data_IF_602508708166
#
_entry.id   IF_602508708166
#
_cell.length_a   1.000
_cell.length_b   1.000
_cell.length_c   1.000
_cell.angle_alpha   90.00
_cell.angle_beta   90.00
_cell.angle_gamma   90.00
#
_symmetry.space_group_name_H-M   'P 1'
#
loop_
_entity.id
_entity.type
_entity.pdbx_description
1 polymer ?
#
# COMPACT_ATOMS: atom_id res chain seq x y z
N UNK A 1 -57.80 -44.03 -49.65
CA UNK A 1 -57.12 -43.76 -48.10
C UNK A 1 -55.94 -43.86 -48.19
N UNK A 2 -55.09 -42.92 -48.37
CA UNK A 2 -53.83 -42.78 -48.31
C UNK A 2 -53.59 -43.06 -46.70
N UNK A 3 -52.53 -43.68 -46.51
CA UNK A 3 -52.02 -43.97 -45.15
C UNK A 3 -50.18 -42.90 -45.61
N UNK A 4 -50.26 -41.78 -44.98
CA UNK A 4 -48.87 -41.07 -44.93
C UNK A 4 -48.07 -41.75 -43.68
N UNK A 5 -47.26 -42.50 -44.53
CA UNK A 5 -46.11 -42.70 -43.31
C UNK A 5 -45.47 -41.40 -42.83
N UNK A 6 -45.26 -41.50 -41.88
CA UNK A 6 -44.68 -40.33 -41.19
C UNK A 6 -43.01 -41.04 -40.99
N UNK A 7 -42.56 -40.90 -42.53
CA UNK A 7 -41.16 -41.21 -42.33
C UNK A 7 -40.47 -40.14 -40.90
N UNK A 8 -40.24 -40.10 -39.53
CA UNK A 8 -39.28 -39.78 -38.57
C UNK A 8 -37.87 -39.86 -39.72
N UNK A 9 -37.01 -38.83 -39.50
CA UNK A 9 -35.85 -38.70 -39.93
C UNK A 9 -35.47 -38.79 -39.28
N UNK A 10 -34.66 -39.82 -38.74
CA UNK A 10 -34.05 -40.42 -38.10
C UNK A 10 -32.55 -39.32 -38.84
N UNK A 11 -32.62 -38.59 -38.02
CA UNK A 11 -30.86 -37.40 -38.28
C UNK A 11 -29.90 -37.99 -37.62
N UNK A 12 -29.03 -39.45 -38.80
CA UNK A 12 -28.16 -39.73 -38.37
C UNK A 12 -26.86 -38.62 -38.78
N UNK A 13 -26.81 -38.55 -37.24
CA UNK A 13 -25.83 -37.54 -36.53
C UNK A 13 -24.39 -38.30 -37.16
N UNK A 14 -23.91 -37.62 -38.61
CA UNK A 14 -22.64 -38.20 -38.74
C UNK A 14 -21.50 -38.34 -37.80
N UNK A 15 -20.25 -39.12 -37.58
CA UNK A 15 -19.66 -39.25 -36.56
C UNK A 15 -18.56 -37.90 -36.59
N UNK A 16 -18.04 -37.74 -37.87
CA UNK A 16 -17.71 -36.47 -38.00
C UNK A 16 -18.52 -34.85 -37.93
N UNK A 17 -20.07 -34.83 -37.27
CA UNK A 17 -20.35 -33.86 -37.34
C UNK A 17 -20.14 -33.89 -35.61
N UNK A 18 -20.66 -34.84 -34.98
CA UNK A 18 -20.38 -34.94 -33.39
C UNK A 18 -18.95 -34.55 -33.03
N UNK A 19 -17.73 -34.90 -34.05
CA UNK A 19 -16.65 -34.90 -33.49
C UNK A 19 -16.03 -33.16 -33.84
N UNK A 20 -16.40 -32.67 -35.00
CA UNK A 20 -16.48 -31.68 -35.18
C UNK A 20 -17.20 -30.43 -33.88
N UNK A 21 -17.82 -30.97 -33.51
CA UNK A 21 -19.11 -30.08 -32.35
C UNK A 21 -18.12 -30.69 -30.55
N UNK A 22 -17.30 -31.62 -31.09
CA UNK A 22 -16.50 -31.87 -29.55
C UNK A 22 -15.20 -31.41 -29.52
N UNK A 23 -14.74 -31.07 -30.63
CA UNK A 23 -13.47 -29.96 -30.89
C UNK A 23 -13.75 -28.64 -31.00
N UNK A 24 -15.03 -27.96 -31.53
CA UNK A 24 -15.55 -26.86 -30.95
C UNK A 24 -15.36 -26.25 -29.56
N UNK A 25 -16.14 -27.22 -28.76
CA UNK A 25 -16.05 -26.91 -27.13
C UNK A 25 -15.01 -27.25 -26.12
N UNK A 26 -14.10 -27.88 -26.86
CA UNK A 26 -12.65 -28.52 -26.40
C UNK A 26 -11.53 -26.77 -27.08
N UNK A 27 -12.03 -26.47 -27.92
CA UNK A 27 -11.44 -25.31 -28.18
C UNK A 27 -11.90 -24.50 -27.61
N UNK A 28 -13.22 -23.99 -27.22
CA UNK A 28 -13.87 -22.65 -26.63
C UNK A 28 -13.48 -23.43 -25.10
N UNK A 29 -13.15 -23.75 -24.58
CA UNK A 29 -12.83 -24.65 -22.94
C UNK A 29 -11.53 -23.96 -23.29
N UNK A 30 -10.65 -24.26 -23.50
CA UNK A 30 -9.39 -24.19 -23.36
C UNK A 30 -9.11 -22.54 -23.96
N UNK A 31 -9.80 -21.89 -24.48
CA UNK A 31 -9.81 -20.27 -24.50
C UNK A 31 -9.51 -19.62 -23.56
N UNK A 32 -11.57 -19.99 -22.81
CA UNK A 32 -11.69 -19.74 -21.63
C UNK A 32 -10.73 -19.69 -20.54
N UNK A 33 -9.97 -21.09 -20.28
CA UNK A 33 -8.87 -20.88 -19.06
C UNK A 33 -8.01 -20.35 -19.93
N UNK A 34 -7.38 -20.22 -20.92
CA UNK A 34 -6.01 -19.53 -21.15
C UNK A 34 -6.71 -17.81 -20.64
N UNK A 35 -7.66 -17.63 -21.13
CA UNK A 35 -8.43 -16.26 -20.69
C UNK A 35 -8.08 -16.32 -18.93
N UNK A 36 -8.45 -16.87 -18.50
CA UNK A 36 -8.92 -17.00 -17.22
C UNK A 36 -7.39 -17.40 -16.21
N UNK A 37 -6.23 -18.09 -16.50
CA UNK A 37 -5.22 -18.13 -16.55
C UNK A 37 -4.40 -16.42 -17.14
N UNK A 38 -4.41 -16.08 -17.86
CA UNK A 38 -3.91 -14.40 -18.33
C UNK A 38 -4.59 -13.41 -17.14
N UNK A 39 -5.43 -13.39 -16.92
CA UNK A 39 -6.26 -12.35 -15.14
C UNK A 39 -5.95 -13.01 -14.57
N UNK A 40 -5.31 -14.16 -13.66
CA UNK A 40 -5.08 -14.04 -12.66
C UNK A 40 -3.06 -13.95 -12.87
N UNK A 41 -2.57 -13.88 -13.52
CA UNK A 41 -1.60 -13.37 -13.95
C UNK A 41 -1.33 -12.13 -13.60
N UNK A 42 -1.98 -11.41 -14.27
CA UNK A 42 -2.17 -9.94 -14.37
C UNK A 42 -2.73 -9.52 -13.39
N UNK A 43 -3.46 -9.88 -12.09
CA UNK A 43 -3.35 -9.35 -10.83
C UNK A 43 -2.40 -9.63 -9.50
N UNK A 44 -1.32 -9.44 -10.23
CA UNK A 44 -0.13 -9.55 -9.26
C UNK A 44 0.58 -7.93 -9.01
N UNK A 45 0.34 -7.93 -7.59
CA UNK A 45 -0.10 -6.34 -7.52
C UNK A 45 1.87 -5.84 -6.98
N UNK A 46 2.64 -6.53 -7.37
CA UNK A 46 3.88 -6.24 -7.28
C UNK A 46 4.50 -6.34 -8.82
N UNK A 47 3.76 -6.72 -9.43
CA UNK A 47 4.55 -7.35 -11.00
C UNK A 47 5.54 -5.46 -11.50
N UNK A 48 6.56 -5.43 -12.46
CA UNK A 48 7.11 -4.54 -12.67
C UNK A 48 6.38 -4.13 -14.22
N UNK A 49 4.63 -3.87 -14.24
CA UNK A 49 4.26 -3.10 -15.35
C UNK A 49 3.96 -2.03 -15.39
N UNK A 50 3.86 -1.61 -16.71
CA UNK A 50 3.70 -0.27 -16.59
C UNK A 50 2.71 0.25 -15.92
N UNK A 51 1.01 -0.31 -15.93
CA UNK A 51 -0.25 -0.27 -15.49
C UNK A 51 -0.12 0.08 -13.75
N UNK A 52 0.67 -1.53 -13.06
CA UNK A 52 1.62 -1.03 -11.87
C UNK A 52 2.00 -0.04 -11.49
N UNK A 53 3.35 0.63 -11.91
CA UNK A 53 3.86 1.79 -12.05
C UNK A 53 3.53 2.86 -11.48
N UNK A 54 1.80 2.70 -12.56
CA UNK A 54 0.91 4.28 -12.51
C UNK A 54 0.08 4.17 -11.10
N UNK A 55 -0.83 3.07 -10.86
CA UNK A 55 -1.68 2.47 -10.16
C UNK A 55 -1.11 2.33 -8.77
N UNK A 56 -0.39 1.93 -8.15
CA UNK A 56 0.21 1.51 -7.29
C UNK A 56 0.59 2.75 -6.48
N UNK A 57 1.49 4.13 -6.72
CA UNK A 57 1.35 5.18 -6.15
C UNK A 57 -0.14 6.10 -5.88
N UNK A 58 -0.86 5.54 -6.33
CA UNK A 58 -2.52 6.33 -6.29
C UNK A 58 -3.02 5.42 -5.70
N UNK A 59 -3.24 3.82 -5.42
CA UNK A 59 -3.29 3.32 -4.27
C UNK A 59 -2.64 2.97 -2.49
N UNK A 60 -1.52 3.59 -2.73
CA UNK A 60 -0.81 4.06 -1.89
C UNK A 60 -1.30 5.49 -1.08
N UNK A 61 -1.34 6.20 -1.88
CA UNK A 61 -1.57 7.66 -1.43
C UNK A 61 -3.01 7.40 -0.64
N UNK A 62 -4.21 7.01 -1.39
CA UNK A 62 -5.56 7.27 -0.74
C UNK A 62 -5.85 6.39 0.00
N UNK A 63 -5.30 5.05 0.17
CA UNK A 63 -5.77 3.77 1.23
C UNK A 63 -5.19 4.21 2.10
N UNK A 64 -3.67 3.78 2.19
CA UNK A 64 -3.10 3.57 3.37
C UNK A 64 -2.64 5.00 3.87
N UNK A 65 -1.97 5.74 3.02
CA UNK A 65 -0.90 6.54 4.01
C UNK A 65 -1.82 7.48 3.97
N UNK A 66 -3.11 7.90 3.33
CA UNK A 66 -4.16 8.92 3.53
C UNK A 66 -4.29 8.62 5.11
N UNK A 67 -4.84 7.56 5.64
CA UNK A 67 -5.51 6.92 6.97
C UNK A 67 -4.26 7.05 7.86
N UNK A 68 -2.82 7.08 7.94
CA UNK A 68 -1.66 7.22 8.45
C UNK A 68 -1.57 8.86 8.76
N UNK A 69 -2.07 9.63 7.40
CA UNK A 69 -1.53 11.01 7.82
C UNK A 69 -2.64 11.76 8.71
N UNK A 70 -3.76 11.29 8.49
CA UNK A 70 -5.05 11.49 9.18
C UNK A 70 -4.88 11.47 10.96
N UNK A 71 -4.37 9.70 10.83
CA UNK A 71 -4.30 9.45 12.55
C UNK A 71 -3.15 10.34 13.22
N UNK A 72 -2.13 10.50 12.06
CA UNK A 72 -1.01 11.49 13.08
C UNK A 72 -1.47 13.19 13.24
N UNK A 73 -2.36 13.67 12.15
CA UNK A 73 -3.00 14.94 12.33
C UNK A 73 -3.98 14.89 13.92
N UNK A 74 -4.74 13.85 14.23
CA UNK A 74 -5.33 13.24 14.91
C UNK A 74 -4.48 13.74 16.19
N UNK A 75 -3.28 12.66 16.38
CA UNK A 75 -2.59 12.83 17.65
C UNK A 75 -1.62 14.20 17.89
N UNK A 76 -1.15 14.92 16.82
CA UNK A 76 -0.94 15.88 17.14
C UNK A 76 -1.98 16.96 17.13
N UNK A 77 -2.96 17.14 16.93
CA UNK A 77 -3.81 18.12 17.80
C UNK A 77 -4.19 17.78 19.06
N UNK A 78 -4.24 16.43 19.67
CA UNK A 78 -4.84 15.95 21.03
C UNK A 78 -3.36 16.50 21.88
N UNK A 79 -2.26 16.16 21.13
CA UNK A 79 -0.81 16.75 21.95
C UNK A 79 -0.86 18.16 21.75
N UNK A 80 -1.38 19.20 21.02
CA UNK A 80 -1.59 20.42 21.34
C UNK A 80 -2.81 20.92 22.35
N UNK A 81 -3.96 20.08 22.41
CA UNK A 81 -5.06 20.61 23.02
C UNK A 81 -4.79 20.09 24.40
N UNK A 82 -3.47 19.19 24.96
CA UNK A 82 -3.45 18.72 26.22
C UNK A 82 -1.96 19.59 26.85
N UNK A 83 -1.22 20.34 25.72
CA UNK A 83 0.16 21.05 26.25
C UNK A 83 -0.15 22.72 26.42
N UNK A 84 0.05 22.84 27.68
CA UNK A 84 -0.10 24.14 28.17
C UNK A 84 1.46 24.78 28.36
N UNK A 85 1.35 25.79 27.87
CA UNK A 85 2.82 26.80 28.05
C UNK A 85 3.39 27.01 29.63
N UNK A 86 4.10 26.90 29.85
CA UNK A 86 4.71 26.76 31.75
C UNK A 86 5.45 28.54 31.20
N UNK A 87 5.30 29.46 31.29
CA UNK A 87 6.20 30.67 31.28
C UNK A 87 6.83 31.25 32.40
N UNK A 88 7.15 29.98 33.58
CA UNK A 88 8.28 30.35 34.17
C UNK A 88 9.61 29.24 34.00
N UNK A 89 9.15 28.62 32.69
CA UNK A 89 10.89 27.66 31.98
C UNK A 89 10.76 28.44 30.55
N UNK A 90 12.00 27.80 29.85
CA UNK A 90 11.88 27.77 28.84
C UNK A 90 11.53 27.05 27.93
N UNK A 91 10.57 28.05 27.04
CA UNK A 91 9.46 27.27 25.93
C UNK A 91 9.88 26.24 24.91
N UNK A 92 9.76 25.03 25.02
CA UNK A 92 9.88 24.19 24.05
C UNK A 92 9.76 24.56 22.72
N UNK A 93 10.24 24.90 21.63
CA UNK A 93 10.05 24.79 20.45
C UNK A 93 8.68 24.01 20.56
N UNK A 94 8.77 22.54 20.46
CA UNK A 94 7.25 22.09 20.17
C UNK A 94 6.84 21.40 21.34
N UNK A 95 5.61 21.33 21.35
CA UNK A 95 4.88 20.67 22.85
C UNK A 95 5.46 19.34 22.72
N UNK A 96 6.51 18.74 23.04
CA UNK A 96 6.80 17.22 23.03
C UNK A 96 7.10 17.16 24.70
N UNK A 97 6.64 16.70 25.55
CA UNK A 97 7.26 16.47 27.16
C UNK A 97 8.56 16.46 27.37
N UNK A 98 9.59 16.99 27.05
CA UNK A 98 10.77 17.22 27.72
C UNK A 98 10.77 16.16 29.05
N UNK A 99 9.54 15.81 29.27
CA UNK A 99 9.94 14.91 30.86
C UNK A 99 10.05 14.14 30.90
N UNK A 100 11.77 13.80 31.02
CA UNK A 100 12.49 12.52 31.04
C UNK A 100 12.47 11.22 31.54
N UNK A 101 11.19 11.06 31.70
CA UNK A 101 10.25 9.64 32.13
C UNK A 101 10.57 9.70 30.43
N UNK A 102 11.55 8.79 29.51
CA UNK A 102 11.56 7.89 28.89
C UNK A 102 9.91 6.73 29.42
N UNK A 103 9.01 7.01 29.09
CA UNK A 103 7.60 6.60 28.93
C UNK A 103 7.92 4.74 28.60
N UNK A 104 8.13 3.90 29.52
CA UNK A 104 8.70 2.88 29.97
C UNK A 104 7.60 1.66 29.37
N UNK A 105 6.28 2.28 29.65
CA UNK A 105 4.95 1.88 29.49
C UNK A 105 4.38 1.59 28.69
N UNK A 106 4.75 1.83 27.56
CA UNK A 106 4.02 1.30 26.19
C UNK A 106 2.99 1.76 26.07
N UNK A 107 2.49 2.93 26.45
CA UNK A 107 1.43 3.60 26.45
C UNK A 107 1.63 5.27 25.44
N UNK A 108 2.34 4.81 24.55
CA UNK A 108 2.31 5.87 23.42
C UNK A 108 0.90 6.71 23.21
N UNK A 109 0.29 7.24 22.19
CA UNK A 109 -0.48 8.37 21.94
C UNK A 109 -0.81 7.26 20.86
N UNK A 110 -1.94 6.60 20.88
CA UNK A 110 -2.66 5.31 20.17
C UNK A 110 -2.68 6.15 18.48
N UNK A 111 -2.93 7.09 18.38
CA UNK A 111 -3.02 8.14 17.07
C UNK A 111 -1.80 7.92 16.05
N UNK A 112 -0.49 7.87 16.93
CA UNK A 112 1.03 8.15 16.77
C UNK A 112 1.05 6.62 15.94
N UNK A 113 0.66 5.74 17.22
CA UNK A 113 0.76 3.92 17.10
C UNK A 113 -0.05 3.73 15.64
N UNK A 114 -0.92 3.78 15.73
CA UNK A 114 -2.07 3.72 14.15
C UNK A 114 -1.29 4.66 12.93
N UNK A 115 -0.38 5.91 13.15
CA UNK A 115 -0.05 6.20 12.16
C UNK A 115 1.32 5.72 11.50
N UNK A 116 1.86 5.18 12.53
CA UNK A 116 3.55 3.89 12.18
C UNK A 116 2.48 2.94 11.56
N UNK A 117 1.69 2.02 12.13
CA UNK A 117 1.44 0.74 11.64
C UNK A 117 0.72 1.08 10.14
N UNK A 118 0.05 2.22 9.66
CA UNK A 118 -0.19 2.50 8.31
C UNK A 118 0.73 2.68 7.52
N UNK A 119 2.42 3.30 8.28
CA UNK A 119 3.39 3.45 7.45
C UNK A 119 4.43 2.52 7.20
N UNK A 120 4.41 1.43 8.05
CA UNK A 120 4.97 0.47 7.81
C UNK A 120 4.00 -0.42 7.09
N UNK A 121 2.78 -0.59 7.19
CA UNK A 121 1.85 -1.32 5.65
C UNK A 121 1.80 -1.08 5.17
N UNK A 122 2.40 0.66 4.58
CA UNK A 122 2.65 0.74 3.18
C UNK A 122 3.39 0.35 2.54
N UNK A 123 4.81 0.55 3.45
CA UNK A 123 6.13 -0.02 2.98
C UNK A 123 5.90 -1.51 2.51
N UNK A 124 5.43 -2.15 3.51
CA UNK A 124 5.71 -3.64 3.42
C UNK A 124 4.85 -4.16 2.20
N UNK A 125 3.67 -3.51 1.81
CA UNK A 125 3.00 -4.07 0.51
C UNK A 125 2.87 -3.08 -0.77
N UNK A 126 3.76 -1.85 -0.59
CA UNK A 126 3.22 -1.19 -1.72
C UNK A 126 4.46 -0.71 -2.45
N UNK A 127 5.80 -1.38 -1.20
CA UNK A 127 7.26 -1.12 -1.98
C UNK A 127 7.07 -1.91 -3.64
N UNK A 128 7.96 -1.29 -4.32
CA UNK A 128 8.04 -1.51 -5.60
C UNK A 128 8.98 -1.87 -5.99
N UNK A 129 10.21 -2.51 -5.51
CA UNK A 129 11.88 -2.72 -6.23
C UNK A 129 12.32 -3.05 -7.13
N UNK A 130 12.92 -2.42 -8.07
CA UNK A 130 13.50 -3.28 -8.77
C UNK A 130 14.83 -2.88 -9.32
N UNK A 131 16.00 -3.86 -9.67
CA UNK A 131 17.04 -3.53 -10.15
C UNK A 131 17.64 -2.58 -8.87
N UNK A 132 16.87 -3.13 -7.33
CA UNK A 132 17.70 -1.93 -6.76
C UNK A 132 16.96 -0.46 -6.52
N UNK A 133 15.90 -0.18 -7.33
CA UNK A 133 15.47 0.90 -7.31
C UNK A 133 13.81 1.06 -7.48
N UNK A 134 14.00 1.50 -6.27
CA UNK A 134 12.20 1.97 -5.89
C UNK A 134 11.38 2.59 -7.08
N UNK A 135 10.10 1.95 -7.05
CA UNK A 135 9.75 2.73 -8.08
C UNK A 135 8.27 3.21 -8.11
N UNK A 136 7.62 3.05 -6.66
CA UNK A 136 6.63 3.55 -6.01
C UNK A 136 7.24 4.90 -5.18
N UNK A 137 7.09 5.97 -5.70
CA UNK A 137 7.66 7.14 -5.54
C UNK A 137 6.65 8.08 -4.42
N UNK A 138 5.81 6.83 -3.70
CA UNK A 138 4.78 7.22 -2.66
C UNK A 138 5.28 6.45 -1.20
N UNK A 139 6.56 5.85 -1.61
CA UNK A 139 7.08 4.74 0.13
C UNK A 139 8.03 6.53 0.58
N UNK A 140 8.51 7.05 -0.10
CA UNK A 140 9.39 7.79 0.72
C UNK A 140 8.39 9.23 1.52
N UNK A 141 7.15 9.25 1.06
CA UNK A 141 6.11 9.91 2.08
C UNK A 141 5.99 9.09 3.18
N UNK A 142 5.84 7.70 2.90
CA UNK A 142 5.44 6.73 4.03
C UNK A 142 7.12 6.41 5.19
N UNK A 143 8.35 6.90 4.74
CA UNK A 143 9.12 6.82 5.74
C UNK A 143 8.71 7.78 6.36
N UNK A 144 8.65 9.37 5.63
CA UNK A 144 8.70 10.30 6.44
C UNK A 144 7.53 10.49 7.26
N UNK A 145 6.50 9.94 7.12
CA UNK A 145 5.34 9.60 8.26
C UNK A 145 5.26 9.16 9.07
N UNK A 146 6.34 7.80 9.36
CA UNK A 146 6.97 7.01 10.04
C UNK A 146 7.96 7.54 10.93
N UNK A 147 8.55 8.25 10.59
CA UNK A 147 9.80 8.85 11.18
C UNK A 147 9.12 10.25 12.13
N UNK A 148 7.76 10.96 11.64
CA UNK A 148 7.52 11.72 12.31
C UNK A 148 6.20 10.96 13.19
N UNK A 149 5.55 10.16 13.65
CA UNK A 149 5.05 9.62 13.80
C UNK A 149 5.77 8.95 15.37
N UNK A 150 6.93 8.22 15.24
CA UNK A 150 7.67 8.13 16.28
C UNK A 150 8.35 8.94 16.88
N UNK A 151 8.96 10.11 15.79
CA UNK A 151 9.10 11.34 16.91
C UNK A 151 8.51 11.35 17.98
N UNK A 152 7.17 12.35 17.76
CA UNK A 152 6.09 12.14 18.33
C UNK A 152 5.45 11.15 19.78
N UNK A 153 6.01 10.23 19.53
CA UNK A 153 5.76 9.30 20.62
C UNK A 153 7.18 8.96 21.01
N UNK A 154 7.90 10.08 20.75
CA UNK A 154 9.19 9.68 21.68
C UNK A 154 10.52 8.93 21.83
N UNK A 155 9.98 8.27 20.44
CA UNK A 155 11.19 7.15 19.85
C UNK A 155 12.20 7.75 19.27
N UNK A 156 12.80 8.40 19.87
CA UNK A 156 13.72 9.28 18.99
C UNK A 156 15.07 8.52 17.94
N UNK A 157 15.58 7.16 18.65
CA UNK A 157 16.09 5.94 18.06
C UNK A 157 15.19 5.92 16.71
N UNK A 158 14.52 5.34 16.77
CA UNK A 158 13.27 4.84 15.53
C UNK A 158 13.10 5.61 14.14
N UNK A 159 12.79 6.97 14.98
CA UNK A 159 12.61 7.92 14.29
C UNK A 159 13.98 8.35 12.84
N UNK A 160 15.08 8.51 13.79
CA UNK A 160 15.91 9.27 13.19
C UNK A 160 16.45 7.59 12.34
N UNK A 161 16.31 6.71 12.43
CA UNK A 161 16.40 5.20 11.61
C UNK A 161 15.80 5.36 10.25
N UNK A 162 14.22 6.09 10.73
CA UNK A 162 13.61 5.95 9.45
C UNK A 162 13.88 7.38 8.28
N UNK A 163 14.11 8.43 9.05
CA UNK A 163 14.80 9.28 8.31
C UNK A 163 16.38 9.37 7.58
N UNK A 164 17.12 8.18 8.03
CA UNK A 164 18.08 8.21 7.54
C UNK A 164 17.94 7.19 6.62
N UNK A 165 16.82 6.25 6.64
CA UNK A 165 16.91 4.83 5.71
C UNK A 165 16.78 6.33 4.28
N UNK A 166 15.46 6.88 4.42
CA UNK A 166 15.11 8.05 3.97
C UNK A 166 16.13 8.72 2.58
N UNK A 167 17.14 9.62 3.69
CA UNK A 167 18.28 10.04 3.05
C UNK A 167 19.26 9.48 2.45
N UNK A 168 19.73 8.12 2.88
CA UNK A 168 20.28 6.75 2.18
C UNK A 168 19.98 6.25 0.73
N UNK A 169 19.00 5.98 1.24
CA UNK A 169 17.94 5.27 -0.29
C UNK A 169 16.91 6.19 -1.49
N UNK A 170 16.72 7.25 -0.76
CA UNK A 170 16.15 8.11 -1.90
C UNK A 170 16.59 8.89 -2.02
N UNK A 171 17.25 9.69 -2.01
CA UNK A 171 18.30 10.57 -2.68
C UNK A 171 17.81 11.66 -3.66
N UNK A 172 17.03 10.92 -4.37
CA UNK A 172 15.84 11.66 -5.27
C UNK A 172 14.98 12.09 -5.18
N UNK A 173 14.37 11.85 -3.37
CA UNK A 173 13.09 12.27 -3.32
C UNK A 173 13.21 13.82 -3.18
N UNK A 174 12.02 14.70 -3.18
CA UNK A 174 11.30 15.62 -2.80
C UNK A 174 11.36 16.30 -0.88
N UNK A 175 11.32 14.91 -0.53
CA UNK A 175 11.16 15.01 0.38
C UNK A 175 12.81 14.98 1.51
N UNK A 176 13.27 14.80 0.46
CA UNK A 176 14.82 14.66 0.94
C UNK A 176 15.38 16.25 2.16
N UNK A 177 14.88 17.56 1.78
CA UNK A 177 15.25 18.19 2.62
C UNK A 177 14.52 18.93 3.88
N UNK A 178 13.43 17.98 3.64
CA UNK A 178 13.00 17.73 5.27
C UNK A 178 13.14 16.53 5.92
N UNK A 179 13.54 15.91 5.60
CA UNK A 179 13.84 14.54 6.49
C UNK A 179 15.18 14.97 6.81
N UNK A 180 16.12 15.91 6.39
CA UNK A 180 17.12 16.32 6.65
C UNK A 180 17.52 17.05 8.32
N UNK A 181 16.22 17.99 8.19
CA UNK A 181 15.61 18.65 8.99
C UNK A 181 15.10 17.75 10.10
N UNK A 182 14.64 16.94 9.99
CA UNK A 182 13.64 16.13 10.83
C UNK A 182 14.93 15.44 11.38
N UNK A 183 16.06 14.63 10.58
CA UNK A 183 17.15 14.08 11.61
C UNK A 183 18.23 14.59 12.07
N UNK A 184 18.07 16.32 12.68
CA UNK A 184 18.46 16.97 13.15
C UNK A 184 18.09 17.73 14.51
N UNK A 185 16.93 17.39 14.55
CA UNK A 185 16.08 17.85 16.04
C UNK A 185 16.01 17.01 16.95
#
# INVERSE_FOLDING_TARGET
MLKISYFTKKVVSSPILTALNIMKKFLLYSTFVGVFIGLVIACTPNANTYYNRQMQPIVTKYNVLFNGEEAYAKGLNELREKYQDNFSEVLPVEPIGLSGKVQLDGMGNPNFERAEDKAIKTIQRHSMVFKGVQRNYKIDDAYMLLGKARYYDERFFPALEAFNHLLTNYGMSERIPEAAVWAQK
#
